data_IF_505573268504
#
_entry.id   IF_505573268504
#
_cell.length_a   1.000
_cell.length_b   1.000
_cell.length_c   1.000
_cell.angle_alpha   90.00
_cell.angle_beta   90.00
_cell.angle_gamma   90.00
#
_symmetry.space_group_name_H-M   'P 1'
#
loop_
_entity.id
_entity.type
_entity.pdbx_description
1 polymer ?
#
# COMPACT_ATOMS: atom_id res chain seq x y z
N UNK A 1 -0.38 -21.05 16.75
CA UNK A 1 -0.52 -19.97 16.21
C UNK A 1 -0.79 -19.82 15.24
N UNK A 2 -1.75 -19.27 14.55
CA UNK A 2 -2.21 -19.33 12.95
C UNK A 2 -0.97 -18.56 12.13
N UNK A 3 -0.66 -19.06 11.51
CA UNK A 3 0.19 -18.85 10.34
C UNK A 3 -0.61 -18.08 8.96
N UNK A 4 -1.33 -17.28 9.62
CA UNK A 4 -1.85 -16.78 8.12
C UNK A 4 -1.23 -15.76 7.21
N UNK A 5 -0.96 -15.85 6.27
CA UNK A 5 0.01 -14.98 5.65
C UNK A 5 -1.10 -13.50 4.92
N UNK A 6 -2.15 -13.55 4.75
CA UNK A 6 -3.04 -12.43 4.67
C UNK A 6 -4.74 -12.42 5.26
N UNK A 7 -5.01 -11.88 5.77
CA UNK A 7 -6.28 -11.78 6.75
C UNK A 7 -7.04 -10.64 6.51
N UNK A 8 -8.44 -10.88 6.19
CA UNK A 8 -9.58 -9.80 6.30
C UNK A 8 -10.30 -9.81 7.43
N UNK A 9 -10.24 -7.88 7.46
CA UNK A 9 -10.44 -7.67 8.21
C UNK A 9 -11.96 -6.99 8.53
N UNK A 10 -12.27 -6.43 6.84
CA UNK A 10 -13.44 -6.07 7.07
C UNK A 10 -13.81 -6.81 5.62
N UNK A 11 -15.19 -7.04 5.15
CA UNK A 11 -16.14 -7.61 4.12
C UNK A 11 -15.94 -9.39 4.24
N UNK A 12 -15.90 -9.66 2.46
CA UNK A 12 -15.62 -10.98 2.19
C UNK A 12 -14.97 -11.23 0.95
N UNK A 13 -13.80 -12.34 0.95
CA UNK A 13 -13.02 -11.94 -0.55
C UNK A 13 -13.17 -13.59 -0.19
N UNK A 14 -13.47 -14.10 -1.83
CA UNK A 14 -13.50 -15.65 -2.22
C UNK A 14 -11.71 -15.79 -2.23
N UNK A 15 -11.78 -17.64 -2.51
CA UNK A 15 -10.60 -17.98 -2.36
C UNK A 15 -10.06 -17.61 -3.93
N UNK A 16 -10.08 -16.78 -4.63
CA UNK A 16 -9.39 -16.72 -5.71
C UNK A 16 -8.81 -15.42 -5.29
N UNK A 17 -9.80 -14.11 -4.61
CA UNK A 17 -9.73 -12.55 -4.85
C UNK A 17 -8.02 -12.98 -3.27
N UNK A 18 -8.45 -13.68 -2.35
CA UNK A 18 -7.07 -13.72 -1.61
C UNK A 18 -6.59 -14.25 -2.27
N UNK A 19 -5.66 -15.74 -3.16
CA UNK A 19 -5.04 -16.07 -3.63
C UNK A 19 -4.37 -15.15 -4.60
N UNK A 20 -5.23 -14.13 -5.16
CA UNK A 20 -4.60 -13.37 -6.36
C UNK A 20 -3.63 -11.98 -5.52
N UNK A 21 -4.47 -11.70 -4.30
CA UNK A 21 -3.58 -10.98 -3.66
C UNK A 21 -2.43 -11.24 -2.62
N UNK A 22 -2.46 -12.89 -2.42
CA UNK A 22 -1.25 -13.58 -1.96
C UNK A 22 0.18 -13.87 -2.79
N UNK A 23 -0.67 -13.86 -4.43
CA UNK A 23 0.13 -14.09 -5.43
C UNK A 23 1.46 -12.73 -5.65
N UNK A 24 0.55 -11.73 -6.16
CA UNK A 24 0.97 -10.41 -6.08
C UNK A 24 2.03 -10.30 -4.82
N UNK A 25 1.72 -10.15 -3.87
CA UNK A 25 2.47 -10.09 -2.57
C UNK A 25 3.82 -10.87 -2.59
N UNK A 26 3.90 -11.92 -2.73
CA UNK A 26 4.42 -12.62 -3.28
C UNK A 26 5.56 -12.83 -4.07
N UNK A 27 5.07 -12.04 -5.38
CA UNK A 27 5.56 -11.80 -6.53
C UNK A 27 6.70 -10.81 -6.43
N UNK A 28 5.93 -10.03 -5.94
CA UNK A 28 6.70 -8.57 -5.73
C UNK A 28 7.76 -8.38 -4.51
N UNK A 29 7.40 -9.47 -3.46
CA UNK A 29 8.72 -9.71 -2.33
C UNK A 29 9.82 -10.61 -2.78
N UNK A 30 9.41 -11.67 -3.99
CA UNK A 30 9.96 -12.06 -4.58
C UNK A 30 10.97 -11.11 -5.70
N UNK A 31 10.86 -10.36 -6.46
CA UNK A 31 11.27 -8.77 -7.14
C UNK A 31 11.72 -8.18 -6.66
N UNK A 32 12.11 -8.52 -5.24
CA UNK A 32 13.22 -7.36 -4.41
C UNK A 32 14.37 -7.65 -5.00
N UNK A 33 15.18 -7.29 -5.62
CA UNK A 33 16.67 -6.84 -5.13
C UNK A 33 17.26 -6.08 -6.27
N UNK A 34 16.44 -5.28 -7.11
CA UNK A 34 16.90 -4.10 -7.92
C UNK A 34 17.26 -2.87 -6.85
N UNK A 35 18.32 -2.37 -7.03
CA UNK A 35 18.18 -1.10 -6.05
C UNK A 35 17.65 0.06 -6.95
N UNK A 36 16.62 0.20 -6.57
CA UNK A 36 15.79 2.02 -7.00
C UNK A 36 16.62 2.63 -6.43
N UNK A 37 16.81 3.80 -7.36
CA UNK A 37 17.81 4.96 -6.45
C UNK A 37 17.19 5.38 -5.31
N UNK A 38 17.92 5.45 -4.28
CA UNK A 38 17.16 5.66 -2.90
C UNK A 38 16.24 6.69 -3.01
N UNK A 39 15.15 6.97 -3.07
CA UNK A 39 14.39 8.38 -2.14
C UNK A 39 14.57 8.19 -0.94
N UNK A 40 15.16 8.98 -0.69
CA UNK A 40 15.52 9.54 0.40
C UNK A 40 14.01 9.23 1.56
N UNK A 41 14.08 7.77 2.38
CA UNK A 41 12.94 7.36 3.07
C UNK A 41 13.02 8.49 4.35
N UNK A 42 11.45 10.07 4.11
CA UNK A 42 11.23 10.50 4.71
C UNK A 42 10.77 10.09 6.07
N UNK A 43 10.99 9.67 7.13
CA UNK A 43 10.47 9.07 8.46
C UNK A 43 9.70 9.91 8.63
N UNK A 44 9.55 11.07 8.51
CA UNK A 44 7.91 11.79 8.47
C UNK A 44 7.22 12.22 7.53
N UNK A 45 5.81 11.94 7.10
CA UNK A 45 4.60 12.58 6.36
C UNK A 45 5.60 14.27 6.27
N UNK A 46 5.44 14.51 5.18
CA UNK A 46 5.91 16.21 5.11
C UNK A 46 4.28 17.26 5.35
N UNK A 47 5.02 17.64 6.31
CA UNK A 47 3.56 19.03 6.68
C UNK A 47 3.58 19.35 5.69
N UNK A 48 2.44 19.90 4.64
CA UNK A 48 1.91 19.90 3.50
C UNK A 48 1.20 21.31 3.88
N UNK A 49 1.74 22.36 3.34
CA UNK A 49 1.22 23.67 3.53
C UNK A 49 -0.13 23.48 2.68
N UNK A 50 -1.46 23.88 3.55
CA UNK A 50 -3.07 23.36 3.03
C UNK A 50 -3.14 24.18 1.85
N UNK A 51 -3.05 26.09 2.70
CA UNK A 51 -2.72 27.46 1.54
C UNK A 51 -2.45 26.93 0.23
N UNK A 52 -1.18 26.36 -0.20
CA UNK A 52 -0.75 25.82 -1.32
C UNK A 52 -1.54 24.56 -1.59
N UNK A 53 -2.65 24.20 -1.66
CA UNK A 53 -2.79 22.73 -2.12
C UNK A 53 -4.31 22.79 -2.87
N UNK A 54 -4.86 22.81 -3.88
CA UNK A 54 -5.89 22.48 -4.46
C UNK A 54 -7.24 22.57 -3.43
N UNK A 55 -8.17 23.31 -3.00
CA UNK A 55 -8.79 23.22 -1.60
C UNK A 55 -9.87 22.55 -1.44
N UNK A 56 -10.32 21.51 -2.72
CA UNK A 56 -10.76 20.38 -3.06
C UNK A 56 -9.96 18.85 -3.63
N UNK A 57 -9.72 17.96 -2.39
CA UNK A 57 -9.50 16.62 -2.85
C UNK A 57 -10.63 15.33 -1.95
N UNK A 58 -10.85 14.64 -3.56
CA UNK A 58 -12.22 13.80 -3.24
C UNK A 58 -11.97 13.16 -1.91
N UNK A 59 -12.78 12.74 -1.09
CA UNK A 59 -12.62 12.19 0.31
C UNK A 59 -12.15 10.93 0.18
N UNK A 60 -12.54 10.11 -1.22
CA UNK A 60 -11.81 8.38 -1.43
C UNK A 60 -10.84 8.53 -2.18
N UNK A 61 -10.16 9.73 -2.11
CA UNK A 61 -8.29 9.82 -2.50
C UNK A 61 -7.35 9.03 -1.73
N UNK A 62 -6.62 8.18 -1.90
CA UNK A 62 -5.81 7.41 -1.33
C UNK A 62 -4.42 7.71 -1.49
N UNK A 63 -4.40 8.58 -2.61
CA UNK A 63 -3.02 9.58 -3.02
C UNK A 63 -2.93 11.09 -2.78
N UNK A 64 -1.69 11.37 -2.10
CA UNK A 64 -1.80 12.54 -1.57
C UNK A 64 -0.30 13.49 -1.78
#
# INVERSE_FOLDING_TARGET
>A
MNDTLVRVEKGHADAEELAAVTAVLLARAAAGTAPAPGRPRRSTAPWRRLERTAGFRAPHSWQG
#
